data_IF_340696268267
#
_entry.id   IF_340696268267
#
_cell.length_a   1.000
_cell.length_b   1.000
_cell.length_c   1.000
_cell.angle_alpha   90.00
_cell.angle_beta   90.00
_cell.angle_gamma   90.00
#
_symmetry.space_group_name_H-M   'P 1'
#
loop_
_entity.id
_entity.type
_entity.pdbx_description
1 polymer ?
#
# COMPACT_ATOMS: atom_id res chain seq x y z
N UNK A 1 3.62 8.00 0.06
CA UNK A 1 3.52 9.49 0.33
C UNK A 1 3.93 9.73 -1.09
N UNK A 2 5.44 9.41 -1.90
CA UNK A 2 4.99 10.15 -3.45
C UNK A 2 4.24 10.27 -4.26
N UNK A 3 3.17 9.06 -4.38
CA UNK A 3 2.66 8.29 -5.72
C UNK A 3 1.43 9.46 -4.68
N UNK A 4 0.94 9.78 -3.34
CA UNK A 4 -0.44 10.40 -3.53
C UNK A 4 0.13 11.77 -3.68
N UNK A 5 1.39 12.64 -2.99
CA UNK A 5 1.57 13.86 -3.50
C UNK A 5 1.64 14.19 -4.98
N UNK A 6 1.71 13.40 -5.68
CA UNK A 6 1.60 13.35 -7.55
C UNK A 6 0.67 12.83 -8.04
N UNK A 7 -0.53 12.86 -7.17
CA UNK A 7 -2.11 12.74 -7.73
C UNK A 7 -2.06 11.30 -8.20
N UNK A 8 -0.83 10.19 -8.30
CA UNK A 8 -0.92 8.65 -8.31
C UNK A 8 -1.84 7.96 -7.30
N UNK A 9 -1.79 8.39 -6.34
CA UNK A 9 -2.65 7.88 -5.38
C UNK A 9 -3.74 8.60 -5.37
N UNK A 10 -4.97 8.59 -4.27
CA UNK A 10 -5.55 9.21 -3.84
C UNK A 10 -4.43 10.81 -2.38
N UNK A 11 -4.66 12.08 -3.28
CA UNK A 11 -3.94 13.02 -2.95
C UNK A 11 -3.67 12.68 -1.01
N UNK A 12 -5.31 12.64 -0.66
CA UNK A 12 -5.56 12.94 1.17
C UNK A 12 -4.67 11.34 1.60
N UNK A 13 -4.13 10.51 0.55
CA UNK A 13 -4.02 9.41 1.35
C UNK A 13 -4.67 8.11 2.00
N UNK A 14 -5.95 8.38 1.58
CA UNK A 14 -7.33 7.29 1.92
C UNK A 14 -7.78 6.84 0.93
N UNK A 15 -8.37 5.94 1.98
CA UNK A 15 -9.78 4.64 0.69
C UNK A 15 -8.46 4.28 -0.21
N UNK A 16 -7.53 3.41 -0.04
CA UNK A 16 -6.62 3.00 -1.45
C UNK A 16 -7.01 1.04 -1.18
N UNK A 17 -7.25 1.14 -2.70
CA UNK A 17 -7.47 -0.79 -2.48
C UNK A 17 -5.90 -1.17 -2.31
N UNK A 18 -6.00 -2.67 -2.18
CA UNK A 18 -4.12 -2.90 -2.54
C UNK A 18 -4.24 -3.70 -3.90
N UNK A 19 -5.50 -3.49 -4.81
CA UNK A 19 -5.19 -3.69 -6.02
C UNK A 19 -4.88 -2.48 -6.27
N UNK A 20 -5.02 -1.57 -6.43
CA UNK A 20 -4.48 -0.34 -6.99
C UNK A 20 -3.45 0.38 -6.61
N UNK A 21 -3.03 0.06 -5.20
CA UNK A 21 -1.17 0.04 -4.87
C UNK A 21 -0.43 -0.97 -5.92
N UNK A 22 -0.86 -1.95 -5.72
CA UNK A 22 0.04 -2.81 -7.00
C UNK A 22 0.33 -2.56 -8.19
N UNK A 23 -0.33 -2.07 -8.81
CA UNK A 23 -0.65 -1.88 -10.24
C UNK A 23 0.03 -0.16 -9.94
N UNK A 24 -0.26 0.34 -9.32
CA UNK A 24 0.42 1.72 -9.30
C UNK A 24 2.02 2.01 -8.80
N UNK A 25 2.28 1.07 -8.14
CA UNK A 25 4.11 1.34 -7.72
C UNK A 25 4.81 0.49 -8.85
N UNK A 26 4.13 -1.11 -9.40
CA UNK A 26 5.01 -0.84 -10.97
C UNK A 26 4.59 0.06 -12.22
N UNK A 27 3.45 0.29 -12.41
CA UNK A 27 3.62 1.38 -13.45
C UNK A 27 4.47 2.51 -12.98
N UNK A 28 4.42 2.88 -12.03
CA UNK A 28 5.29 4.40 -11.28
C UNK A 28 6.82 3.68 -11.24
N UNK A 29 7.12 3.06 -10.63
CA UNK A 29 8.75 2.82 -10.08
C UNK A 29 9.18 1.80 -11.21
N UNK A 30 8.31 0.78 -12.21
CA UNK A 30 8.92 -0.54 -12.41
C UNK A 30 9.44 -1.00 -11.29
N UNK A 31 8.72 -1.65 -10.34
CA UNK A 31 9.06 -2.74 -9.81
C UNK A 31 8.90 -4.25 -10.12
N UNK A 32 9.42 -5.20 -9.88
CA UNK A 32 9.05 -6.79 -9.93
C UNK A 32 7.52 -6.89 -9.85
N UNK A 33 6.53 -7.09 -10.44
CA UNK A 33 5.16 -7.85 -9.98
C UNK A 33 4.60 -8.24 -9.08
N UNK A 34 6.18 -9.58 -8.27
CA UNK A 34 5.92 -10.31 -7.37
C UNK A 34 6.49 -9.25 -6.07
N UNK A 35 6.93 -8.56 -5.96
CA UNK A 35 7.33 -7.44 -5.16
C UNK A 35 6.21 -6.11 -5.09
N UNK A 36 5.45 -5.92 -5.73
CA UNK A 36 4.26 -5.18 -5.88
C UNK A 36 3.08 -6.27 -5.56
N UNK A 37 3.05 -7.31 -5.32
CA UNK A 37 1.52 -7.65 -4.81
C UNK A 37 2.10 -7.90 -3.56
N UNK A 38 3.46 -8.53 -3.06
CA UNK A 38 3.53 -8.76 -1.50
C UNK A 38 3.74 -8.12 -0.65
N UNK A 39 4.33 -6.81 -0.85
CA UNK A 39 3.83 -6.18 0.30
C UNK A 39 3.00 -5.26 0.53
N UNK A 40 2.05 -4.82 -0.75
CA UNK A 40 0.27 -4.99 -0.43
C UNK A 40 -0.12 -5.51 0.06
N UNK A 41 -0.01 -7.05 -0.14
CA UNK A 41 -1.01 -8.42 0.78
C UNK A 41 -0.28 -8.57 2.10
N UNK A 42 1.30 -7.93 2.03
CA UNK A 42 1.27 -8.35 3.61
C UNK A 42 0.95 -7.29 4.76
N UNK A 43 0.45 -6.03 4.18
CA UNK A 43 0.02 -4.99 5.04
C UNK A 43 -1.51 -5.43 4.96
N UNK A 44 -2.47 -5.84 4.10
CA UNK A 44 -3.64 -6.25 3.93
C UNK A 44 -3.76 -7.36 5.58
N UNK A 45 -2.71 -8.40 5.36
CA UNK A 45 -2.75 -9.55 6.88
C UNK A 45 -2.28 -8.24 8.00
N UNK A 46 -0.98 -7.75 7.99
CA UNK A 46 -1.17 -6.80 9.62
C UNK A 46 -2.52 -5.91 9.77
N UNK A 47 -2.99 -5.77 8.76
CA UNK A 47 -4.17 -4.89 9.26
C UNK A 47 -6.09 -5.65 9.61
N UNK A 48 -5.47 -6.89 9.11
CA UNK A 48 -6.64 -8.14 8.88
C UNK A 48 -7.28 -7.60 8.11
N UNK A 49 -7.48 -7.62 7.00
CA UNK A 49 -7.97 -6.96 5.78
C UNK A 49 -7.79 -8.07 4.69
N UNK A 50 -9.22 -7.67 3.95
CA UNK A 50 -9.43 -8.75 2.61
C UNK A 50 -8.29 -7.96 1.40
N UNK A 51 -7.03 -8.50 1.03
CA UNK A 51 -6.81 -7.71 -0.26
C UNK A 51 -7.54 -7.43 -1.45
N UNK A 52 -8.39 -8.26 -1.60
CA UNK A 52 -9.29 -8.36 -2.91
C UNK A 52 -10.67 -7.31 -2.89
N UNK A 53 -11.05 -6.65 -0.94
CA UNK A 53 -12.35 -6.17 -0.99
C UNK A 53 -12.12 -4.63 -0.28
N UNK A 54 -10.93 -4.76 0.32
CA UNK A 54 -10.99 -3.61 1.42
C UNK A 54 -9.79 -2.59 1.11
N UNK A 55 -9.82 -1.72 1.45
CA UNK A 55 -8.91 -0.68 1.69
C UNK A 55 -8.09 -0.26 2.95
N UNK A 56 -7.65 0.56 2.56
CA UNK A 56 -6.42 1.78 3.23
C UNK A 56 -6.10 2.67 3.11
N UNK A 57 -5.54 3.34 4.67
CA UNK A 57 -5.08 4.94 4.70
C UNK A 57 -4.20 4.86 4.68
N UNK A 58 -2.84 5.51 4.21
CA UNK A 58 -1.66 5.22 4.04
C UNK A 58 -0.97 5.98 5.73
N UNK A 59 -2.03 6.27 6.82
CA UNK A 59 -1.71 6.47 8.11
C UNK A 59 -1.51 5.13 8.72
N UNK A 60 -2.28 4.01 8.25
CA UNK A 60 -2.37 2.43 8.62
C UNK A 60 -1.02 2.10 8.86
N UNK A 61 -0.15 1.99 7.55
CA UNK A 61 1.01 1.44 7.57
C UNK A 61 1.97 1.67 8.51
N UNK A 62 1.74 2.78 9.08
CA UNK A 62 2.31 3.05 10.53
C UNK A 62 2.86 2.54 11.60
N UNK A 63 1.36 1.24 11.92
CA UNK A 63 1.37 0.57 13.04
C UNK A 63 2.36 -0.11 13.43
N UNK A 64 2.98 0.35 14.36
CA UNK A 64 3.97 -0.84 15.25
C UNK A 64 4.27 -1.64 15.32
N UNK A 65 5.30 -2.41 14.86
CA UNK A 65 5.61 -3.85 14.57
C UNK A 65 5.02 -4.78 13.47
N UNK A 66 4.81 -3.47 12.14
CA UNK A 66 3.76 -3.88 10.90
C UNK A 66 4.97 -4.64 10.30
N UNK A 67 4.97 -2.96 8.96
CA UNK A 67 5.86 -3.17 8.60
C UNK A 67 6.76 -2.17 9.33
N UNK A 68 6.31 -1.08 9.34
CA UNK A 68 6.88 -0.02 10.32
C UNK A 68 8.13 -1.17 11.33
N UNK A 69 9.31 -0.67 11.99
CA UNK A 69 10.38 -1.51 12.32
C UNK A 69 11.35 -0.08 12.97
N UNK A 70 12.07 -0.82 13.69
CA UNK A 70 13.35 0.39 14.60
C UNK A 70 14.80 -0.55 13.60
N UNK A 71 15.36 0.22 14.01
CA UNK A 71 16.66 0.18 13.06
C UNK A 71 17.74 -0.73 13.55
#
# INVERSE_FOLDING_TARGET
>A
NAMANHGILPHDGKNISFKTMNEKIRQTYNFAPSFCYFVPNYIATILDRDYDKDTFNLAEISVHNGIEHDA
#
